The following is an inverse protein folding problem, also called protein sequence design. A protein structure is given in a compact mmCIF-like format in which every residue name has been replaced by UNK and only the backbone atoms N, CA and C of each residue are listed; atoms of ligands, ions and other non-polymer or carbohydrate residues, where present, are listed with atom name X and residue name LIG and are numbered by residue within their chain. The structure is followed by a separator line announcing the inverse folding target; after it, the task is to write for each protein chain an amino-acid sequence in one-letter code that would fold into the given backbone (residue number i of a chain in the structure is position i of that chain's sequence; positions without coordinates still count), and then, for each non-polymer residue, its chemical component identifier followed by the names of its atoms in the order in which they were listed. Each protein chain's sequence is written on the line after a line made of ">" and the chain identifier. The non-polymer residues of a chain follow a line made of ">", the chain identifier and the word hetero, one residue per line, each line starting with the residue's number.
data_IF_640447175266
#
_entry.id   IF_640447175266
#
_cell.length_a   1.000
_cell.length_b   1.000
_cell.length_c   1.000
_cell.angle_alpha   90.00
_cell.angle_beta   90.00
_cell.angle_gamma   90.00
#
_symmetry.space_group_name_H-M   'P 1'
#
loop_
_entity.id
_entity.type
_entity.pdbx_description
1 polymer ?
#
# COMPACT_ATOMS: atom_id res chain seq x y z
N UNK A 1 -36.25 35.89 -7.12
CA UNK A 1 -34.60 35.61 -6.66
C UNK A 1 -34.93 33.98 -5.36
N UNK A 2 -36.14 33.94 -5.48
CA UNK A 2 -36.76 32.59 -4.37
C UNK A 2 -36.27 31.43 -5.35
N UNK A 3 -36.63 31.01 -6.62
CA UNK A 3 -36.30 30.13 -7.56
C UNK A 3 -34.86 29.79 -7.84
N UNK A 4 -34.11 30.74 -7.80
CA UNK A 4 -32.91 30.46 -7.78
C UNK A 4 -32.25 29.73 -6.81
N UNK A 5 -32.24 30.55 -5.03
CA UNK A 5 -32.08 29.83 -4.05
C UNK A 5 -32.41 28.66 -4.27
N UNK A 6 -33.67 27.97 -4.39
CA UNK A 6 -34.22 26.61 -4.06
C UNK A 6 -33.68 25.73 -5.44
N UNK A 7 -32.85 26.52 -6.22
CA UNK A 7 -32.71 25.21 -7.48
C UNK A 7 -31.30 24.78 -7.15
N UNK A 8 -30.48 25.91 -6.20
CA UNK A 8 -29.15 25.83 -5.53
C UNK A 8 -29.19 24.82 -4.37
N UNK A 9 -30.16 25.27 -3.42
CA UNK A 9 -30.25 24.37 -2.65
C UNK A 9 -30.38 22.82 -3.01
N UNK A 10 -31.36 22.72 -3.81
CA UNK A 10 -31.90 21.23 -4.64
C UNK A 10 -30.45 20.74 -4.90
N UNK A 11 -29.02 21.45 -5.65
CA UNK A 11 -28.03 21.10 -6.24
C UNK A 11 -27.13 20.39 -4.94
N UNK A 12 -26.90 21.28 -4.04
CA UNK A 12 -26.59 21.06 -2.16
C UNK A 12 -26.59 19.52 -2.13
N UNK A 13 -28.05 19.28 -1.74
CA UNK A 13 -28.85 17.87 -1.66
C UNK A 13 -27.83 17.29 -2.21
N UNK A 14 -28.47 16.98 -3.61
CA UNK A 14 -28.46 15.77 -4.58
C UNK A 14 -26.52 15.81 -4.84
N UNK A 15 -26.13 16.93 -4.31
CA UNK A 15 -24.60 16.39 -4.35
C UNK A 15 -24.22 16.17 -2.93
N UNK A 16 -24.60 16.28 -1.61
CA UNK A 16 -24.82 15.69 -0.32
C UNK A 16 -24.83 13.88 -0.65
N UNK A 17 -25.59 14.06 -1.13
CA UNK A 17 -26.45 12.41 -1.64
C UNK A 17 -26.14 11.85 -2.06
N UNK A 18 -25.09 12.14 -3.11
CA UNK A 18 -24.41 11.42 -4.64
C UNK A 18 -22.84 11.24 -3.24
N UNK A 19 -22.62 12.58 -2.46
CA UNK A 19 -21.07 12.10 -1.83
C UNK A 19 -21.40 10.85 -1.03
N UNK A 20 -22.62 10.87 0.09
CA UNK A 20 -22.94 10.14 0.88
C UNK A 20 -22.94 8.76 0.11
N UNK A 21 -23.87 8.28 -0.69
CA UNK A 21 -23.70 7.16 -1.58
C UNK A 21 -22.81 6.79 -2.30
N UNK A 22 -21.62 8.10 -2.58
CA UNK A 22 -20.13 7.24 -3.30
C UNK A 22 -19.64 6.89 -1.85
N UNK A 23 -19.75 7.27 -0.92
CA UNK A 23 -18.71 7.38 0.47
C UNK A 23 -19.60 5.78 0.69
N UNK A 24 -20.80 5.51 0.83
CA UNK A 24 -21.16 4.45 1.58
C UNK A 24 -20.66 3.05 0.66
N UNK A 25 -21.03 2.98 -0.89
CA UNK A 25 -20.83 2.58 -1.98
C UNK A 25 -19.56 2.15 -1.97
N UNK A 26 -18.96 2.98 -2.14
CA UNK A 26 -16.95 2.52 -2.08
C UNK A 26 -16.76 2.12 -0.10
N UNK A 27 -17.40 2.44 0.80
CA UNK A 27 -17.02 1.57 1.93
C UNK A 27 -17.22 0.16 1.78
N UNK A 28 -18.86 -0.34 0.88
CA UNK A 28 -19.31 -1.83 1.22
C UNK A 28 -18.16 -2.51 0.05
N UNK A 29 -18.03 -1.60 -1.23
CA UNK A 29 -17.29 -2.14 -2.38
C UNK A 29 -15.75 -2.53 -2.31
N UNK A 30 -15.03 -1.55 -2.21
CA UNK A 30 -13.94 -0.94 -2.23
C UNK A 30 -13.30 -1.00 -1.15
N UNK A 31 -13.47 -0.72 0.10
CA UNK A 31 -13.09 -0.78 1.39
C UNK A 31 -12.29 0.60 1.82
N UNK A 32 -12.25 1.38 2.97
CA UNK A 32 -11.98 2.62 3.57
C UNK A 32 -9.97 2.51 3.02
N UNK A 33 -9.43 1.50 2.82
CA UNK A 33 -8.20 1.88 2.27
C UNK A 33 -7.76 2.02 1.29
N UNK A 34 -9.06 2.12 0.28
CA UNK A 34 -9.01 2.61 -1.24
C UNK A 34 -9.29 4.26 -1.42
N UNK A 35 -10.53 4.18 -0.30
CA UNK A 35 -11.15 5.82 -0.64
C UNK A 35 -9.90 6.50 -0.52
N UNK A 36 -9.06 6.07 0.78
CA UNK A 36 -8.35 6.77 1.31
C UNK A 36 -6.26 6.99 -0.11
N UNK A 37 -6.77 5.95 -0.54
CA UNK A 37 -5.88 6.22 -2.29
C UNK A 37 -6.03 7.14 -2.99
N UNK A 38 -7.66 7.19 -2.95
CA UNK A 38 -7.78 8.07 -4.07
C UNK A 38 -8.18 9.36 -3.41
N UNK A 39 -8.49 9.76 -2.42
CA UNK A 39 -7.92 11.10 -2.06
C UNK A 39 -6.56 11.37 -1.68
N UNK A 40 -5.81 10.34 -1.31
CA UNK A 40 -4.59 10.98 -1.55
C UNK A 40 -3.75 10.89 -3.11
N UNK A 41 -4.91 10.12 -3.80
CA UNK A 41 -4.44 10.62 -5.35
C UNK A 41 -4.79 11.73 -5.93
N UNK A 42 -5.98 12.38 -5.17
CA UNK A 42 -6.61 13.98 -6.01
C UNK A 42 -5.61 14.63 -5.07
N UNK A 43 -5.37 14.72 -3.91
CA UNK A 43 -4.52 15.55 -3.23
C UNK A 43 -2.92 15.57 -3.93
N UNK A 44 -2.47 14.67 -4.51
CA UNK A 44 -1.08 14.15 -4.80
C UNK A 44 -1.49 14.88 -6.19
N UNK A 45 -2.18 15.15 -7.11
CA UNK A 45 -2.85 15.70 -8.70
C UNK A 45 -2.72 17.12 -8.29
N UNK A 46 -2.44 18.11 -7.38
CA UNK A 46 -2.72 19.33 -6.89
C UNK A 46 -1.35 19.55 -6.07
N UNK A 47 -0.62 18.96 -5.43
CA UNK A 47 0.71 19.32 -4.81
C UNK A 47 1.68 18.56 -5.44
N UNK A 48 1.77 17.36 -6.07
CA UNK A 48 2.40 16.70 -6.57
C UNK A 48 2.72 15.64 -7.16
N UNK A 49 2.16 16.32 -8.85
CA UNK A 49 1.87 15.64 -9.39
C UNK A 49 2.68 14.61 -9.95
N UNK A 50 3.87 14.10 -9.79
CA UNK A 50 4.93 13.25 -10.26
C UNK A 50 4.44 11.98 -8.79
N UNK A 51 3.77 12.40 -7.86
CA UNK A 51 3.21 11.12 -6.94
C UNK A 51 2.05 10.35 -7.17
N UNK A 52 1.25 10.90 -8.17
CA UNK A 52 -0.11 10.17 -8.68
C UNK A 52 0.64 8.63 -9.14
N UNK A 53 1.17 8.26 -10.11
CA UNK A 53 1.80 7.29 -10.36
C UNK A 53 2.00 6.45 -9.59
N UNK A 54 3.17 6.83 -8.71
CA UNK A 54 3.26 5.78 -7.50
C UNK A 54 2.09 5.30 -6.87
N UNK A 55 1.10 6.49 -6.46
CA UNK A 55 -0.20 6.05 -5.40
C UNK A 55 -0.72 5.13 -6.65
N UNK A 56 -1.00 5.20 -7.79
CA UNK A 56 -1.67 4.47 -8.47
C UNK A 56 -1.07 2.94 -8.32
N UNK A 57 0.43 2.86 -8.72
CA UNK A 57 0.71 1.51 -8.39
C UNK A 57 0.33 0.69 -7.29
N UNK A 58 0.48 1.48 -5.60
CA UNK A 58 0.41 1.14 -4.61
C UNK A 58 -1.21 1.09 -4.38
N UNK A 59 -2.29 1.75 -4.79
CA UNK A 59 -3.55 1.29 -4.91
C UNK A 59 -4.04 0.34 -5.39
N UNK A 60 -3.65 -0.10 -6.59
CA UNK A 60 -3.79 -1.78 -7.09
C UNK A 60 -2.92 -2.43 -6.32
N UNK A 61 -1.78 -2.58 -5.57
CA UNK A 61 -1.39 -3.74 -4.35
C UNK A 61 -2.60 -3.74 -3.42
N UNK A 62 -3.39 -2.35 -3.00
CA UNK A 62 -4.05 -2.55 -1.56
C UNK A 62 -5.39 -3.18 -1.98
N UNK A 63 -5.65 -3.04 -3.74
CA UNK A 63 -7.16 -3.56 -4.11
C UNK A 63 -6.90 -4.99 -3.98
N UNK A 64 -6.16 -5.91 -4.43
CA UNK A 64 -5.90 -7.23 -4.50
C UNK A 64 -5.70 -7.57 -3.18
N UNK A 65 -4.87 -7.06 -2.14
CA UNK A 65 -4.27 -7.29 -0.66
C UNK A 65 -5.86 -7.40 0.45
N UNK A 66 -6.93 -6.34 -0.12
CA UNK A 66 -7.93 -6.07 0.40
C UNK A 66 -7.08 -4.71 1.75
N UNK A 67 -6.11 -4.00 1.78
CA UNK A 67 -5.73 -3.22 2.86
C UNK A 67 -4.05 -2.79 2.44
N UNK A 68 -3.28 -2.51 3.65
CA UNK A 68 -2.09 -2.03 3.15
C UNK A 68 -0.87 -3.06 3.60
N UNK A 69 -1.47 -4.53 4.42
CA UNK A 69 -0.63 -5.86 4.71
C UNK A 69 -0.11 -6.21 3.25
N UNK A 70 0.06 -6.02 2.26
CA UNK A 70 1.12 -6.55 0.94
C UNK A 70 2.39 -6.15 1.57
N UNK A 71 2.53 -4.32 1.70
CA UNK A 71 4.09 -3.63 2.07
C UNK A 71 4.32 -4.71 3.37
N UNK A 72 3.62 -5.34 4.15
CA UNK A 72 4.37 -5.86 5.30
C UNK A 72 4.73 -7.43 4.48
N UNK A 73 3.70 -7.94 3.95
CA UNK A 73 4.27 -9.58 3.19
C UNK A 73 5.48 -9.40 2.76
N UNK A 74 5.83 -7.99 1.44
CA UNK A 74 6.42 -8.13 0.96
C UNK A 74 8.33 -7.44 1.78
N UNK A 75 8.06 -7.25 2.86
CA UNK A 75 8.91 -6.49 3.91
C UNK A 75 9.51 -7.63 4.39
N UNK A 76 8.56 -8.53 5.01
CA UNK A 76 8.90 -9.75 5.35
C UNK A 76 9.42 -10.87 4.54
N UNK A 77 9.20 -10.99 3.47
CA UNK A 77 10.28 -11.81 2.23
C UNK A 77 11.05 -11.15 1.89
N UNK A 78 11.97 -10.10 1.72
CA UNK A 78 12.87 -9.16 1.85
C UNK A 78 13.37 -9.92 3.09
N UNK A 79 12.89 -9.53 4.59
CA UNK A 79 13.83 -10.25 5.52
C UNK A 79 14.23 -11.48 5.57
N UNK A 80 12.74 -12.53 4.85
CA UNK A 80 13.63 -13.84 5.60
C UNK A 80 14.70 -14.10 4.37
N UNK A 81 14.41 -14.08 2.96
CA UNK A 81 15.83 -13.55 1.77
C UNK A 81 16.81 -13.05 2.48
N UNK A 82 17.02 -12.01 3.02
CA UNK A 82 18.20 -11.22 3.82
C UNK A 82 18.83 -12.58 4.92
N UNK A 83 18.26 -13.16 5.71
CA UNK A 83 18.18 -14.30 7.07
C UNK A 83 18.89 -15.01 5.89
N UNK A 84 17.61 -15.92 5.13
CA UNK A 84 18.63 -17.02 4.40
C UNK A 84 20.21 -16.85 4.11
N UNK A 85 20.55 -15.82 3.09
CA UNK A 85 21.92 -15.28 2.89
C UNK A 85 22.54 -15.45 4.22
N UNK A 86 22.38 -14.94 4.96
CA UNK A 86 23.42 -14.77 5.87
C UNK A 86 23.49 -16.39 6.74
N UNK A 87 22.25 -17.10 6.61
CA UNK A 87 22.52 -18.55 6.95
C UNK A 87 23.19 -19.15 6.37
N UNK A 88 23.42 -19.15 4.96
CA UNK A 88 24.54 -19.52 3.65
C UNK A 88 25.24 -19.60 3.81
N UNK A 89 25.77 -18.07 4.06
CA UNK A 89 27.59 -17.44 4.38
C UNK A 89 28.03 -17.98 5.78
N UNK A 90 27.35 -18.34 6.79
CA UNK A 90 27.54 -18.55 7.96
C UNK A 90 27.93 -19.51 7.69
N UNK A 91 27.14 -20.77 7.20
CA UNK A 91 27.49 -22.29 6.84
C UNK A 91 28.64 -22.49 5.96
N UNK A 92 28.90 -21.26 5.42
CA UNK A 92 30.38 -21.94 4.47
C UNK A 92 31.37 -21.75 5.28
N UNK A 93 31.42 -20.40 5.70
CA UNK A 93 32.80 -19.94 6.71
C UNK A 93 32.56 -20.87 7.69
N UNK A 94 31.99 -21.43 8.62
CA UNK A 94 31.64 -22.60 9.48
C UNK A 94 32.66 -23.82 8.84
N UNK A 95 32.10 -23.65 7.54
CA UNK A 95 32.47 -25.02 6.94
C UNK A 95 34.10 -24.93 6.79
N UNK A 96 34.47 -23.92 6.41
CA UNK A 96 35.57 -23.64 6.11
C UNK A 96 36.55 -23.85 7.17
N UNK A 97 36.68 -22.93 8.31
CA UNK A 97 37.21 -23.17 9.97
C UNK A 97 36.98 -24.37 10.45
N UNK A 98 36.12 -25.44 10.34
CA UNK A 98 36.12 -26.57 10.56
C UNK A 98 37.10 -27.63 9.99
N UNK A 99 37.37 -27.56 8.39
CA UNK A 99 38.30 -27.75 8.10
C UNK A 99 39.74 -27.52 7.84
N UNK A 100 40.03 -26.19 8.74
CA UNK A 100 41.25 -25.67 8.63
C UNK A 100 41.75 -27.28 10.10
N UNK A 101 40.93 -26.58 11.15
CA UNK A 101 40.88 -26.93 12.21
C UNK A 101 41.24 -28.44 12.36
N UNK A 102 40.78 -29.06 11.33
CA UNK A 102 41.09 -30.57 11.18
C UNK A 102 41.98 -31.27 10.74
N UNK A 103 42.68 -29.94 9.70
CA UNK A 103 43.99 -30.52 9.33
C UNK A 103 45.23 -30.17 10.26
N UNK A 104 45.10 -28.68 11.07
CA UNK A 104 45.92 -28.70 11.84
C UNK A 104 45.87 -29.64 13.30
N UNK A 105 44.80 -30.69 13.16
CA UNK A 105 44.92 -31.58 14.46
C UNK A 105 45.78 -32.90 13.76
N UNK A 106 45.59 -33.57 12.58
CA UNK A 106 45.95 -34.57 11.81
C UNK A 106 47.85 -34.12 11.54
#
# INVERSE_FOLDING_TARGET
>A
MFRIYSGILLLMFLAAVSGIATIVFFFQWIGINMAFMLVLGLLALYFAPALVLPILLLSVGVHFSGGFSFIADFLSLLIALFWLFMAYMAYHLISEWIKEWRENRS
#
